data_IF_853472760435
#
_entry.id   IF_853472760435
#
_cell.length_a   1.000
_cell.length_b   1.000
_cell.length_c   1.000
_cell.angle_alpha   90.00
_cell.angle_beta   90.00
_cell.angle_gamma   90.00
#
_symmetry.space_group_name_H-M   'P 1'
#
loop_
_entity.id
_entity.type
_entity.pdbx_description
1 polymer ?
#
# COMPACT_ATOMS: atom_id res chain seq x y z
N UNK A 1 -3.61 13.98 28.01
CA UNK A 1 -2.22 13.31 27.17
C UNK A 1 -3.00 13.80 26.22
N UNK A 2 -2.11 14.37 24.68
CA UNK A 2 -2.42 14.72 23.52
C UNK A 2 -3.08 14.35 22.70
N UNK A 3 -3.09 12.86 22.89
CA UNK A 3 -3.18 11.71 21.82
C UNK A 3 -3.89 10.59 22.81
N UNK A 4 -5.20 10.68 23.34
CA UNK A 4 -6.03 9.78 23.80
C UNK A 4 -6.63 8.97 22.84
N UNK A 5 -6.54 8.92 21.56
CA UNK A 5 -7.19 7.63 21.05
C UNK A 5 -6.38 7.44 20.01
N UNK A 6 -6.60 6.25 19.21
CA UNK A 6 -6.28 6.07 17.87
C UNK A 6 -7.33 6.77 16.91
N UNK A 7 -8.25 6.94 17.30
CA UNK A 7 -9.09 7.88 16.26
C UNK A 7 -8.69 9.56 15.80
N UNK A 8 -7.75 9.78 16.55
CA UNK A 8 -6.59 11.25 15.84
C UNK A 8 -5.87 10.99 15.41
N UNK A 9 -5.46 9.76 15.21
CA UNK A 9 -4.30 9.53 14.41
C UNK A 9 -5.06 9.02 13.42
N UNK A 10 -6.06 8.67 12.82
CA UNK A 10 -6.98 8.83 11.44
C UNK A 10 -7.66 9.87 11.71
N UNK A 11 -8.07 10.70 12.36
CA UNK A 11 -8.57 11.91 12.11
C UNK A 11 -7.56 12.81 12.42
N UNK A 12 -6.25 12.78 12.19
CA UNK A 12 -5.15 14.26 12.02
C UNK A 12 -5.99 15.25 11.34
N UNK A 13 -6.99 16.38 11.82
CA UNK A 13 -7.04 17.47 11.41
C UNK A 13 -7.67 17.47 9.78
N UNK A 14 -7.74 16.35 9.41
CA UNK A 14 -8.22 16.14 7.74
C UNK A 14 -6.93 15.80 6.99
N UNK A 15 -5.84 15.63 7.60
CA UNK A 15 -3.98 15.51 6.50
C UNK A 15 -4.27 13.68 6.50
N UNK A 16 -4.80 13.21 7.33
CA UNK A 16 -4.80 11.59 7.29
C UNK A 16 -4.89 11.10 6.23
N UNK A 17 -5.59 11.68 5.30
CA UNK A 17 -6.44 11.11 4.19
C UNK A 17 -5.10 11.12 3.06
N UNK A 18 -4.35 12.54 3.23
CA UNK A 18 -3.07 12.17 2.26
C UNK A 18 -2.34 11.56 2.78
N UNK A 19 -1.54 11.37 4.40
CA UNK A 19 -1.01 10.16 4.47
C UNK A 19 -1.51 8.97 3.86
N UNK A 20 -2.42 8.79 4.74
CA UNK A 20 -2.80 7.05 4.30
C UNK A 20 -3.51 6.84 2.60
N UNK A 21 -3.72 8.17 1.83
CA UNK A 21 -3.41 8.23 0.55
C UNK A 21 -2.20 7.20 -0.27
N UNK A 22 -1.23 8.70 0.54
CA UNK A 22 0.19 7.78 -0.33
C UNK A 22 0.79 6.43 0.50
N UNK A 23 0.38 6.07 1.32
CA UNK A 23 0.45 4.48 1.64
C UNK A 23 -0.48 3.71 1.02
N UNK A 24 -1.48 3.74 0.55
CA UNK A 24 -2.12 3.24 -0.03
C UNK A 24 -1.85 2.86 -1.50
N UNK A 25 -1.02 4.45 -2.19
CA UNK A 25 -0.75 4.27 -3.96
C UNK A 25 0.48 3.83 -3.50
N UNK A 26 1.47 3.83 -2.44
CA UNK A 26 2.75 2.77 -2.25
C UNK A 26 2.16 1.46 -2.33
N UNK A 27 1.48 1.11 -1.57
CA UNK A 27 1.21 -0.61 -1.19
C UNK A 27 0.60 -1.10 -2.57
N UNK A 28 -0.36 -0.38 -3.03
CA UNK A 28 -0.64 -0.66 -4.75
C UNK A 28 0.41 -0.70 -5.59
N UNK A 29 1.48 -0.13 -5.56
CA UNK A 29 2.16 -0.05 -6.46
C UNK A 29 3.75 -1.53 -6.43
N UNK A 30 3.63 -1.74 -5.03
CA UNK A 30 4.47 -3.14 -4.67
C UNK A 30 3.09 -4.23 -5.24
N UNK A 31 1.87 -4.38 -4.96
CA UNK A 31 1.54 -5.23 -5.43
C UNK A 31 1.39 -5.79 -7.16
N UNK A 32 1.61 -4.60 -7.70
CA UNK A 32 1.63 -4.40 -9.19
C UNK A 32 2.36 -4.98 -9.48
N UNK A 33 3.65 -4.66 -8.70
CA UNK A 33 4.96 -5.33 -9.33
C UNK A 33 5.19 -6.77 -9.03
N UNK A 34 4.69 -7.17 -7.59
CA UNK A 34 4.52 -8.37 -6.99
C UNK A 34 4.36 -9.17 -8.57
N UNK A 35 2.68 -8.55 -8.84
CA UNK A 35 1.64 -9.33 -9.33
C UNK A 35 2.40 -9.82 -10.84
N UNK A 36 3.17 -8.65 -11.54
CA UNK A 36 3.78 -8.98 -12.55
C UNK A 36 5.73 -9.51 -12.42
N UNK A 37 5.62 -9.65 -11.55
CA UNK A 37 6.72 -10.49 -11.46
C UNK A 37 6.53 -11.58 -11.08
N UNK A 38 5.34 -12.04 -10.64
CA UNK A 38 4.63 -13.89 -10.50
C UNK A 38 3.89 -14.31 -11.84
N UNK A 39 3.49 -13.44 -12.70
CA UNK A 39 2.83 -13.63 -14.58
C UNK A 39 4.26 -13.76 -14.87
N UNK A 40 5.31 -12.65 -14.76
CA UNK A 40 6.55 -13.00 -15.60
C UNK A 40 7.09 -14.36 -15.02
N UNK A 41 7.46 -15.06 -13.96
CA UNK A 41 7.96 -16.01 -13.40
C UNK A 41 7.25 -17.37 -14.22
N UNK A 42 5.52 -17.37 -14.10
CA UNK A 42 4.89 -18.30 -14.29
C UNK A 42 5.38 -18.53 -16.21
N UNK A 43 5.61 -17.53 -16.89
CA UNK A 43 5.93 -17.42 -18.73
C UNK A 43 6.98 -17.72 -18.58
N UNK A 44 8.69 -17.72 -17.76
CA UNK A 44 9.29 -18.79 -17.91
C UNK A 44 9.43 -19.61 -17.44
N UNK A 45 8.88 -20.34 -16.49
CA UNK A 45 8.22 -21.74 -16.10
C UNK A 45 7.98 -22.40 -17.35
N UNK A 46 7.02 -22.13 -17.87
CA UNK A 46 6.08 -22.71 -19.00
C UNK A 46 7.13 -22.76 -20.23
N UNK A 47 8.18 -21.99 -20.22
CA UNK A 47 9.38 -22.48 -21.05
C UNK A 47 10.50 -23.00 -21.19
N UNK A 48 10.33 -24.06 -19.79
CA UNK A 48 11.39 -24.53 -19.53
C UNK A 48 11.11 -26.28 -19.83
#
# INVERSE_FOLDING_TARGET
>A
MIWDSWNDFLAMGGYARYVWGAFAVTALALLIEQLALRARRRAAEQRS
#
